data_IF_281172083477
#
_entry.id   IF_281172083477
#
_cell.length_a   1.000
_cell.length_b   1.000
_cell.length_c   1.000
_cell.angle_alpha   90.00
_cell.angle_beta   90.00
_cell.angle_gamma   90.00
#
_symmetry.space_group_name_H-M   'P 1'
#
loop_
_entity.id
_entity.type
_entity.pdbx_description
1 polymer ?
#
# COMPACT_ATOMS: atom_id res chain seq x y z
N UNK A 1 19.83 -33.80 -17.13
CA UNK A 1 18.22 -33.31 -16.91
C UNK A 1 18.00 -32.54 -15.84
N UNK A 2 17.36 -31.37 -16.46
CA UNK A 2 17.36 -30.23 -15.44
C UNK A 2 15.81 -30.50 -14.99
N UNK A 3 15.76 -30.70 -13.96
CA UNK A 3 14.18 -30.52 -13.33
C UNK A 3 14.16 -29.64 -12.95
N UNK A 4 13.09 -28.42 -13.89
CA UNK A 4 12.17 -27.06 -13.59
C UNK A 4 11.73 -27.43 -12.62
N UNK A 5 11.81 -27.38 -11.37
CA UNK A 5 10.76 -26.97 -10.26
C UNK A 5 9.51 -26.09 -10.57
N UNK A 6 8.32 -26.97 -10.97
CA UNK A 6 7.06 -26.10 -11.33
C UNK A 6 6.43 -25.66 -9.73
N UNK A 7 6.97 -24.33 -9.15
CA UNK A 7 5.84 -24.38 -8.28
C UNK A 7 4.61 -24.14 -8.15
N UNK A 8 4.26 -25.30 -7.80
CA UNK A 8 2.25 -25.38 -7.96
C UNK A 8 1.96 -24.01 -7.29
N UNK A 9 1.44 -23.07 -7.64
CA UNK A 9 0.27 -21.70 -6.91
C UNK A 9 -0.60 -22.72 -6.81
N UNK A 10 -0.96 -22.91 -4.96
CA UNK A 10 -2.23 -23.46 -4.55
C UNK A 10 -3.60 -22.54 -4.69
N UNK A 11 -3.94 -22.14 -6.08
CA UNK A 11 -5.21 -21.85 -6.33
C UNK A 11 -5.92 -20.34 -5.81
N UNK A 12 -4.57 -20.09 -4.76
CA UNK A 12 -4.32 -18.78 -4.42
C UNK A 12 -4.41 -17.19 -4.97
N UNK A 13 -4.86 -16.64 -4.53
CA UNK A 13 -4.98 -14.80 -5.35
C UNK A 13 -3.63 -14.51 -5.09
N UNK A 14 -2.52 -13.97 -5.79
CA UNK A 14 -0.98 -13.37 -5.76
C UNK A 14 -0.86 -12.32 -4.56
N UNK A 15 -0.07 -12.44 -4.03
CA UNK A 15 -0.38 -11.36 -2.76
C UNK A 15 -1.45 -11.33 -1.93
N UNK A 16 -2.36 -12.49 -1.41
CA UNK A 16 -3.11 -12.47 -0.94
C UNK A 16 -2.97 -13.10 0.70
N UNK A 17 -1.35 -13.43 0.86
CA UNK A 17 -1.48 -14.08 1.94
C UNK A 17 -1.34 -13.41 3.40
N UNK A 18 -1.61 -12.48 3.69
CA UNK A 18 -2.26 -11.83 5.16
C UNK A 18 -3.76 -11.32 4.54
N UNK A 19 -4.09 -11.02 3.51
CA UNK A 19 -5.29 -10.40 3.55
C UNK A 19 -6.74 -10.99 4.28
N UNK A 20 -7.22 -10.56 5.39
CA UNK A 20 -7.95 -11.51 6.05
C UNK A 20 -7.59 -11.57 7.73
N UNK A 21 -6.09 -11.59 7.68
CA UNK A 21 -5.31 -11.43 9.29
C UNK A 21 -5.78 -9.32 9.76
N UNK A 22 -6.01 -9.36 10.94
CA UNK A 22 -5.82 -7.83 11.81
C UNK A 22 -4.62 -7.08 11.00
N UNK A 23 -5.06 -5.72 10.37
CA UNK A 23 -4.14 -5.03 9.41
C UNK A 23 -3.46 -5.89 8.30
N UNK A 24 -4.57 -6.73 7.36
CA UNK A 24 -3.88 -7.41 6.17
C UNK A 24 -4.31 -6.87 5.04
N UNK A 25 -4.14 -5.32 5.27
CA UNK A 25 -4.88 -5.09 4.14
C UNK A 25 -3.15 -4.32 2.83
N UNK A 26 -2.69 -5.51 2.91
CA UNK A 26 -1.60 -6.04 2.03
C UNK A 26 -1.53 -6.69 1.25
N UNK A 27 -0.03 -6.16 0.44
CA UNK A 27 0.15 -7.34 -0.45
C UNK A 27 1.37 -8.36 -0.47
N UNK A 28 1.15 -9.42 0.03
CA UNK A 28 2.21 -9.86 0.55
C UNK A 28 2.94 -10.63 -0.57
N UNK A 29 4.56 -10.66 -0.64
CA UNK A 29 4.91 -11.24 -2.15
C UNK A 29 5.87 -11.79 -1.67
N UNK A 30 6.15 -12.10 0.24
CA UNK A 30 7.43 -12.50 0.46
C UNK A 30 7.65 -14.47 0.07
N UNK A 31 6.89 -15.29 -0.17
CA UNK A 31 7.07 -16.04 -1.09
C UNK A 31 7.49 -16.23 -2.77
N UNK A 32 7.52 -15.31 -3.39
CA UNK A 32 7.87 -14.71 -4.72
C UNK A 32 9.61 -14.31 -4.71
N UNK A 33 10.25 -14.91 -5.86
CA UNK A 33 11.82 -14.68 -5.91
C UNK A 33 11.94 -13.58 -6.77
N UNK A 34 10.95 -13.86 -7.80
CA UNK A 34 11.32 -12.72 -9.41
C UNK A 34 10.39 -11.55 -8.51
N UNK A 35 10.28 -10.41 -9.98
CA UNK A 35 9.64 -9.31 -9.62
C UNK A 35 8.39 -9.89 -10.21
N UNK A 36 7.28 -8.87 -9.76
CA UNK A 36 6.02 -9.00 -9.72
C UNK A 36 5.76 -7.83 -10.65
N UNK A 37 4.54 -7.72 -11.52
CA UNK A 37 3.88 -6.83 -12.38
C UNK A 37 2.76 -6.48 -11.79
N UNK A 38 2.77 -5.42 -11.86
CA UNK A 38 1.39 -4.81 -10.72
C UNK A 38 0.73 -3.68 -12.18
N UNK A 39 -0.95 -3.91 -12.34
CA UNK A 39 -1.61 -3.49 -12.86
C UNK A 39 -2.62 -3.01 -11.94
N UNK A 40 -2.78 -1.62 -11.91
CA UNK A 40 -3.39 -1.08 -10.88
C UNK A 40 -4.37 -0.33 -12.00
N UNK A 41 -6.46 -0.22 -11.35
CA UNK A 41 -7.59 0.44 -11.47
C UNK A 41 -7.72 0.93 -10.50
N UNK A 42 -7.58 2.36 -11.00
CA UNK A 42 -8.31 2.94 -9.36
C UNK A 42 -9.42 4.09 -9.87
N UNK A 43 -10.04 3.93 -8.86
CA UNK A 43 -11.50 4.78 -9.13
C UNK A 43 -11.62 5.86 -7.93
N UNK A 44 -12.51 7.11 -7.91
CA UNK A 44 -11.68 8.48 -7.20
C UNK A 44 -13.81 9.17 -7.33
N UNK A 45 -13.81 8.98 -6.21
CA UNK A 45 -15.29 9.79 -5.43
C UNK A 45 -15.38 10.98 -4.22
N UNK A 46 -14.43 11.78 -4.61
CA UNK A 46 -14.19 12.46 -3.55
C UNK A 46 -13.92 13.86 -3.54
N UNK A 47 -14.25 14.49 -2.79
CA UNK A 47 -14.05 16.44 -3.05
C UNK A 47 -11.80 16.64 -3.12
N UNK A 48 -11.30 15.74 -2.05
CA UNK A 48 -9.52 15.58 -2.54
C UNK A 48 -8.93 15.14 -3.23
N UNK A 49 -7.94 15.70 -4.06
CA UNK A 49 -7.49 15.57 -4.69
C UNK A 49 -6.03 14.58 -4.07
N UNK A 50 -6.75 13.23 -4.04
CA UNK A 50 -5.91 12.09 -3.18
C UNK A 50 -4.53 11.20 -3.64
N UNK A 51 -3.33 11.14 -3.37
CA UNK A 51 -2.65 10.17 -3.85
C UNK A 51 -2.26 9.30 -3.26
N UNK A 52 -2.10 8.04 -3.69
CA UNK A 52 -2.26 6.18 -3.09
C UNK A 52 -0.73 6.02 -4.10
N UNK A 53 0.16 5.47 -2.80
CA UNK A 53 1.28 4.96 -2.89
C UNK A 53 1.00 3.50 -1.95
N UNK A 54 2.40 3.13 -2.48
CA UNK A 54 2.81 1.64 -1.63
C UNK A 54 4.02 1.76 -1.25
N UNK A 55 4.46 1.14 -0.25
CA UNK A 55 5.57 1.02 0.71
C UNK A 55 5.99 -0.43 1.14
N UNK A 56 7.39 -0.54 1.45
CA UNK A 56 7.63 -1.79 1.71
C UNK A 56 7.57 -1.85 3.27
N UNK A 57 7.38 -2.74 3.89
CA UNK A 57 6.95 -3.11 5.18
C UNK A 57 8.26 -4.30 5.13
N UNK A 58 8.93 -4.53 6.59
CA UNK A 58 9.51 -5.71 7.17
C UNK A 58 8.93 -6.70 7.54
N UNK A 59 7.82 -6.38 8.11
CA UNK A 59 7.16 -7.68 8.39
C UNK A 59 5.31 -7.45 8.51
N UNK A 60 4.64 -8.19 9.09
CA UNK A 60 3.24 -8.00 9.13
C UNK A 60 3.00 -7.23 9.99
N UNK A 61 3.60 -6.54 11.17
CA UNK A 61 3.13 -5.43 11.52
C UNK A 61 3.79 -4.54 11.59
N UNK A 62 3.97 -4.00 10.07
CA UNK A 62 4.18 -2.57 9.56
C UNK A 62 5.19 -1.91 9.93
N UNK A 63 6.55 -2.95 10.44
CA UNK A 63 7.72 -2.66 10.45
C UNK A 63 8.40 -2.05 9.45
N UNK A 64 8.75 -1.03 9.57
CA UNK A 64 10.21 -0.23 8.74
C UNK A 64 11.60 -0.61 8.81
N UNK A 65 12.46 -1.49 7.95
CA UNK A 65 13.65 -1.68 7.97
C UNK A 65 14.09 -0.31 7.19
N UNK A 66 15.04 0.67 7.26
CA UNK A 66 15.68 1.82 6.53
C UNK A 66 16.96 1.48 6.19
N UNK A 67 17.59 0.50 6.57
CA UNK A 67 19.28 0.43 6.30
C UNK A 67 19.23 -1.00 5.43
N UNK A 68 18.48 -2.24 5.91
CA UNK A 68 18.19 -3.24 5.23
C UNK A 68 19.14 -4.37 6.23
N UNK A 69 19.87 -4.00 7.33
CA UNK A 69 20.02 -4.61 8.10
C UNK A 69 19.38 -5.71 8.54
N UNK A 70 18.19 -6.00 8.31
CA UNK A 70 16.96 -6.86 9.12
C UNK A 70 16.28 -6.50 10.09
N UNK A 71 16.48 -5.90 10.69
CA UNK A 71 16.32 -5.01 12.08
C UNK A 71 14.91 -3.79 11.60
N UNK A 72 14.05 -3.93 12.69
CA UNK A 72 12.74 -2.78 12.37
C UNK A 72 13.56 -1.36 13.15
N UNK A 73 13.43 -0.59 12.51
CA UNK A 73 13.66 0.69 12.71
C UNK A 73 12.24 1.84 12.96
N UNK A 74 11.53 1.34 12.43
CA UNK A 74 10.14 1.93 13.04
C UNK A 74 9.13 0.92 13.27
N UNK A 75 8.27 1.17 13.97
CA UNK A 75 7.02 0.82 13.97
C UNK A 75 6.29 1.68 13.79
N UNK A 76 4.46 1.25 13.46
CA UNK A 76 3.36 1.82 13.22
C UNK A 76 3.47 2.88 14.69
N UNK A 77 3.16 3.94 14.63
CA UNK A 77 3.17 4.75 16.00
C UNK A 77 4.60 5.39 16.56
N UNK A 78 5.53 5.10 15.88
CA UNK A 78 6.56 5.61 16.19
C UNK A 78 6.90 6.93 15.70
N UNK A 79 7.55 7.89 16.22
CA UNK A 79 7.89 9.60 15.57
C UNK A 79 8.37 9.18 14.48
N UNK A 80 8.09 10.00 13.62
CA UNK A 80 9.13 9.21 11.89
C UNK A 80 8.60 8.45 11.39
N UNK A 81 8.05 7.56 11.69
CA UNK A 81 7.10 6.36 10.54
C UNK A 81 6.61 6.82 9.55
N UNK A 82 5.61 8.08 9.59
CA UNK A 82 5.16 8.70 8.10
C UNK A 82 6.35 9.29 7.35
N UNK A 83 7.25 9.61 7.83
CA UNK A 83 8.50 9.85 7.00
C UNK A 83 9.23 8.71 6.49
N UNK A 84 9.34 7.73 7.16
CA UNK A 84 10.28 6.26 6.88
C UNK A 84 9.44 5.42 5.75
N UNK A 85 8.24 5.90 5.82
CA UNK A 85 6.79 5.01 5.36
C UNK A 85 6.93 5.57 3.79
N UNK A 86 6.81 7.09 3.32
CA UNK A 86 6.89 7.62 2.57
C UNK A 86 7.95 7.88 1.62
N UNK A 87 9.29 7.43 2.32
CA UNK A 87 10.89 7.49 2.01
C UNK A 87 11.11 6.25 1.43
N UNK A 88 10.35 5.04 2.00
CA UNK A 88 10.67 3.56 1.57
C UNK A 88 9.67 3.19 0.48
N UNK A 89 8.78 4.31 0.02
CA UNK A 89 7.59 3.74 -0.56
C UNK A 89 8.01 3.14 -1.96
N UNK A 90 7.37 2.57 -3.08
CA UNK A 90 7.55 2.05 -4.15
C UNK A 90 7.56 3.31 -5.39
N UNK A 91 8.52 3.74 -6.28
CA UNK A 91 8.95 4.72 -6.86
C UNK A 91 8.24 4.38 -8.20
N UNK A 92 7.45 5.11 -8.35
CA UNK A 92 6.63 5.18 -9.94
C UNK A 92 4.89 4.61 -9.61
N UNK A 93 4.90 3.90 -8.85
CA UNK A 93 3.50 3.39 -8.29
C UNK A 93 2.81 5.03 -7.67
N UNK A 94 2.69 5.63 -8.13
CA UNK A 94 2.16 7.31 -7.95
C UNK A 94 0.54 7.09 -8.53
N UNK A 95 -0.27 7.09 -7.82
CA UNK A 95 -1.84 6.46 -8.23
C UNK A 95 -2.34 8.05 -7.91
N UNK A 96 -3.33 8.64 -9.10
CA UNK A 96 -4.01 9.98 -8.91
C UNK A 96 -4.77 9.71 -10.03
N UNK A 97 -6.26 10.44 -9.51
CA UNK A 97 -7.30 10.07 -10.60
C UNK A 97 -7.88 11.62 -10.24
N UNK A 98 -8.75 11.79 -11.29
CA UNK A 98 -9.61 13.21 -11.41
C UNK A 98 -11.05 12.54 -10.48
N UNK A 99 -11.68 14.09 -10.43
CA UNK A 99 -12.86 13.76 -9.35
C UNK A 99 -13.73 13.08 -9.91
N UNK A 100 -14.32 11.69 -9.34
CA UNK A 100 -15.60 10.83 -10.44
C UNK A 100 -15.06 10.53 -11.54
N UNK A 101 -13.49 9.74 -11.44
CA UNK A 101 -12.68 9.41 -12.63
C UNK A 101 -12.34 8.01 -12.17
N UNK A 102 -12.25 7.31 -13.50
CA UNK A 102 -11.37 6.07 -13.10
C UNK A 102 -10.15 6.14 -14.01
N UNK A 103 -9.00 4.97 -13.83
CA UNK A 103 -7.49 5.38 -14.20
C UNK A 103 -7.12 3.97 -14.49
N UNK A 104 -6.31 3.48 -15.48
CA UNK A 104 -5.30 2.39 -15.12
C UNK A 104 -3.79 2.71 -15.01
N UNK A 105 -3.38 2.24 -14.19
CA UNK A 105 -1.63 2.33 -14.17
C UNK A 105 -1.19 0.71 -14.36
N UNK A 106 -0.46 0.90 -15.81
CA UNK A 106 -0.32 -0.75 -16.38
C UNK A 106 1.98 -0.50 -16.17
N UNK A 107 1.83 -1.70 -16.00
CA UNK A 107 3.27 -2.28 -16.10
C UNK A 107 4.47 -1.82 -14.79
N UNK A 108 3.51 -1.85 -13.79
CA UNK A 108 4.62 -1.12 -12.01
C UNK A 108 4.92 -2.82 -12.04
N UNK A 109 6.04 -2.31 -11.46
CA UNK A 109 6.91 -3.65 -10.61
C UNK A 109 7.14 -3.52 -9.44
N UNK A 110 6.21 -4.22 -8.72
CA UNK A 110 6.71 -4.80 -7.34
C UNK A 110 8.27 -6.03 -7.24
N UNK A 111 8.95 -5.86 -6.27
CA UNK A 111 9.74 -6.64 -5.86
C UNK A 111 9.28 -7.75 -4.85
N UNK A 112 9.44 -8.98 -5.40
CA UNK A 112 9.34 -10.24 -4.63
C UNK A 112 9.72 -10.02 -3.21
N UNK A 113 9.38 -11.07 -2.25
CA UNK A 113 10.44 -11.39 -1.56
C UNK A 113 9.99 -10.25 -0.12
N UNK A 114 8.72 -9.40 -0.26
CA UNK A 114 8.75 -8.34 0.53
C UNK A 114 7.30 -8.54 0.57
N UNK A 115 6.48 -7.83 1.66
CA UNK A 115 5.79 -7.35 1.90
C UNK A 115 5.41 -5.85 1.61
N UNK A 116 4.25 -5.50 0.75
CA UNK A 116 3.66 -4.07 0.16
C UNK A 116 2.29 -3.58 1.01
N UNK A 117 2.33 -2.63 1.60
CA UNK A 117 1.30 -1.34 2.60
C UNK A 117 0.66 -0.65 1.59
N UNK A 118 -0.26 -0.09 1.66
CA UNK A 118 -0.93 1.06 1.21
C UNK A 118 -0.93 2.30 1.62
N UNK A 119 -0.84 3.40 1.29
CA UNK A 119 -0.87 4.83 1.95
C UNK A 119 -1.31 5.77 1.06
N UNK A 120 -2.11 6.80 1.39
CA UNK A 120 -3.13 8.11 1.11
C UNK A 120 -2.17 9.56 1.82
N UNK A 121 -2.07 10.38 0.69
CA UNK A 121 -1.67 11.47 0.91
C UNK A 121 -3.05 12.32 0.90
N UNK A 122 -3.46 12.81 1.24
CA UNK A 122 -4.90 13.77 1.06
C UNK A 122 -5.00 14.98 0.51
N UNK A 123 -5.61 15.30 -0.40
CA UNK A 123 -5.97 17.28 -0.45
C UNK A 123 -4.13 17.46 -1.51
N UNK A 124 -3.68 17.00 -2.04
CA UNK A 124 -3.01 17.62 -2.58
C UNK A 124 -1.64 17.60 -1.90
N UNK A 125 -1.15 16.64 -1.14
CA UNK A 125 -0.20 16.52 -0.15
C UNK A 125 0.81 16.06 -1.25
N UNK A 126 1.58 16.40 -1.46
CA UNK A 126 3.17 15.57 -2.01
C UNK A 126 3.98 14.90 -1.22
N UNK A 127 4.58 13.76 -1.76
CA UNK A 127 6.06 12.75 -1.26
C UNK A 127 7.10 14.19 -0.66
N UNK A 128 7.39 15.43 -1.47
CA UNK A 128 8.03 15.82 -1.12
C UNK A 128 8.13 16.86 -0.03
N UNK A 129 6.53 17.53 0.08
CA UNK A 129 5.95 18.02 1.52
C UNK A 129 6.32 16.91 3.06
N UNK A 130 5.90 15.45 3.12
CA UNK A 130 5.99 14.49 3.47
C UNK A 130 7.63 14.60 3.77
N UNK A 131 8.30 14.26 3.21
CA UNK A 131 10.32 13.75 3.13
C UNK A 131 10.95 15.47 3.79
N UNK A 132 10.16 16.67 3.55
CA UNK A 132 10.84 17.33 4.09
C UNK A 132 9.72 17.76 5.36
N UNK A 133 9.13 17.23 6.09
CA UNK A 133 8.27 17.35 7.20
C UNK A 133 7.38 18.54 7.17
N UNK A 134 6.60 18.80 6.30
CA UNK A 134 6.35 20.22 5.87
C UNK A 134 4.48 19.59 5.72
N UNK A 135 4.26 18.25 6.16
CA UNK A 135 3.46 17.73 6.14
C UNK A 135 3.36 16.51 6.68
N UNK A 136 2.76 15.91 8.01
CA UNK A 136 2.84 14.64 8.77
C UNK A 136 1.40 13.37 8.18
N UNK A 137 0.35 14.31 7.64
CA UNK A 137 -0.84 13.73 7.43
C UNK A 137 -0.88 12.80 6.22
N UNK A 138 -0.95 11.66 6.27
CA UNK A 138 -1.47 10.46 5.62
C UNK A 138 -1.85 9.55 6.15
N UNK A 139 -2.67 8.45 5.42
CA UNK A 139 -3.18 7.51 6.45
C UNK A 139 -3.11 5.74 5.39
N UNK A 140 -2.72 5.11 6.45
CA UNK A 140 -2.29 3.91 6.16
C UNK A 140 -2.97 2.86 6.99
N UNK A 141 -2.98 1.40 6.48
CA UNK A 141 -3.40 0.17 6.63
C UNK A 141 -3.06 -0.33 8.31
N UNK A 142 -2.18 0.46 9.02
CA UNK A 142 -1.68 0.13 10.25
C UNK A 142 -1.93 0.95 11.06
N UNK A 143 -3.28 0.78 11.83
CA UNK A 143 -3.99 1.66 13.11
C UNK A 143 -3.02 2.63 14.12
N UNK A 144 -1.87 1.71 14.22
CA UNK A 144 -0.70 2.64 14.61
C UNK A 144 -0.35 3.76 14.01
N UNK A 145 -0.26 3.82 12.80
CA UNK A 145 0.32 4.91 12.09
C UNK A 145 -0.54 6.06 12.01
N UNK A 146 -1.60 5.92 12.00
CA UNK A 146 -2.95 6.86 12.09
C UNK A 146 -3.15 7.40 13.33
N UNK A 147 -2.88 8.91 12.85
CA UNK A 147 -2.73 9.96 14.26
C UNK A 147 -4.35 9.90 14.62
N UNK A 148 -4.88 9.99 14.08
CA UNK A 148 -6.16 9.29 14.75
C UNK A 148 -7.32 8.26 15.06
N UNK A 149 -6.53 7.38 14.97
CA UNK A 149 -6.85 6.20 15.51
C UNK A 149 -7.92 5.35 14.58
N UNK A 150 -8.20 6.41 13.29
CA UNK A 150 -9.21 5.15 12.47
C UNK A 150 -8.35 4.32 11.53
N UNK A 151 -9.43 3.21 11.11
CA UNK A 151 -8.88 2.21 10.27
C UNK A 151 -9.55 2.82 8.48
N UNK A 152 -8.61 3.84 8.31
CA UNK A 152 -8.62 4.41 6.41
C UNK A 152 -8.77 3.92 5.91
N UNK A 153 -8.52 2.19 5.41
CA UNK A 153 -7.94 1.25 4.44
C UNK A 153 -8.59 0.35 4.61
N UNK A 154 -9.43 -0.46 3.41
CA UNK A 154 -10.16 -2.10 3.99
C UNK A 154 -9.98 -2.50 2.59
N UNK A 155 -10.26 -4.18 3.18
CA UNK A 155 -9.86 -4.59 1.50
C UNK A 155 -11.71 -4.79 1.50
N UNK A 156 -12.03 -4.31 -0.04
CA UNK A 156 -13.17 -4.67 -0.58
C UNK A 156 -13.19 -6.11 -1.54
N UNK A 157 -11.86 -6.55 -1.65
CA UNK A 157 -12.00 -8.00 -1.90
C UNK A 157 -10.14 -8.50 -2.71
N UNK A 158 -10.03 -9.53 -2.88
CA UNK A 158 -8.71 -9.59 -3.41
C UNK A 158 -7.89 -8.82 -4.11
N UNK A 159 -7.08 -7.94 -3.24
CA UNK A 159 -6.60 -6.63 -3.67
C UNK A 159 -7.00 -5.80 -4.58
N UNK A 160 -8.43 -5.72 -3.40
CA UNK A 160 -8.98 -4.05 -3.29
C UNK A 160 -9.09 -3.43 -2.63
N UNK A 161 -8.47 -2.52 -2.48
CA UNK A 161 -8.06 -1.35 -1.68
C UNK A 161 -9.24 -0.28 -1.79
N UNK A 162 -10.59 0.25 -0.48
CA UNK A 162 -11.22 0.77 -0.27
C UNK A 162 -10.36 2.20 0.89
N UNK A 163 -10.68 2.93 0.87
CA UNK A 163 -9.92 4.63 1.23
C UNK A 163 -10.93 5.27 1.89
N UNK A 164 -10.61 6.13 2.92
CA UNK A 164 -11.37 7.08 3.81
C UNK A 164 -10.12 8.58 3.52
N UNK A 165 -10.48 9.33 3.15
CA UNK A 165 -9.57 10.57 3.06
C UNK A 165 -9.75 11.62 3.90
N UNK A 166 -10.70 11.49 4.81
CA UNK A 166 -11.14 12.44 6.00
C UNK A 166 -10.90 11.74 6.77
N UNK A 167 -10.45 12.71 8.10
CA UNK A 167 -9.91 12.92 9.55
C UNK A 167 -11.38 11.99 10.09
N UNK A 168 -10.91 11.12 10.99
CA UNK A 168 -12.13 10.54 12.09
C UNK A 168 -12.51 9.47 10.63
N UNK A 169 -12.06 9.10 9.71
CA UNK A 169 -12.89 7.98 8.94
C UNK A 169 -14.14 8.71 7.94
N UNK A 170 -14.49 10.22 7.52
CA UNK A 170 -15.69 10.06 6.64
C UNK A 170 -16.84 9.78 7.44
N UNK A 171 -17.48 9.19 5.98
CA UNK A 171 -19.07 8.85 6.46
C UNK A 171 -19.14 7.09 5.98
N UNK A 172 -17.53 6.50 6.15
CA UNK A 172 -17.15 4.86 6.25
C UNK A 172 -17.95 4.15 5.52
N UNK A 173 -17.79 4.53 3.97
CA UNK A 173 -17.91 3.83 2.60
C UNK A 173 -16.85 3.45 1.66
N UNK A 174 -15.82 3.44 2.12
CA UNK A 174 -14.27 3.62 1.61
C UNK A 174 -14.47 3.47 0.28
N UNK A 175 -14.88 4.36 -0.46
CA UNK A 175 -15.00 5.04 -1.98
C UNK A 175 -14.38 6.01 -2.39
N UNK A 176 -13.71 6.59 -1.40
CA UNK A 176 -13.06 8.03 -1.46
C UNK A 176 -12.13 8.15 -2.96
N UNK A 177 -11.52 6.61 -2.75
CA UNK A 177 -10.60 6.23 -3.60
C UNK A 177 -10.50 4.40 -3.63
N UNK A 178 -11.04 3.76 -4.35
CA UNK A 178 -11.23 2.36 -4.81
C UNK A 178 -9.71 2.08 -5.20
N UNK A 179 -8.52 1.18 -5.13
CA UNK A 179 -7.60 0.46 -5.74
C UNK A 179 -7.39 -1.11 -5.97
N UNK A 180 -8.00 -1.66 -7.13
CA UNK A 180 -7.68 -2.89 -7.49
C UNK A 180 -6.14 -2.83 -7.86
N UNK A 181 -5.43 -4.07 -7.77
CA UNK A 181 -4.17 -4.67 -8.23
C UNK A 181 -4.19 -5.98 -9.16
N UNK A 182 -4.16 -6.06 -10.21
CA UNK A 182 -3.67 -7.08 -10.97
C UNK A 182 -1.97 -7.50 -10.52
N UNK A 183 -2.19 -8.71 -10.52
CA UNK A 183 -0.46 -9.07 -10.10
C UNK A 183 -0.03 -10.05 -10.75
N UNK A 184 1.23 -10.34 -11.68
CA UNK A 184 1.82 -11.42 -12.28
C UNK A 184 3.12 -11.98 -12.24
N UNK A 185 3.91 -12.78 -12.31
CA UNK A 185 4.96 -13.18 -11.77
C UNK A 185 6.29 -12.41 -13.37
N UNK A 186 7.10 -11.75 -13.36
CA UNK A 186 7.72 -12.04 -14.44
C UNK A 186 9.15 -12.10 -14.69
#
# INVERSE_FOLDING_TARGET
MHHKIVVQFDGKTLGTNLQGKQQGEVLDLRGITNNVKADFTVNREAAFNNFVGFYKVADENGGIDIDGDGTVDFRPGDSGYVQAAIKNRVAGIDLRVDNQGTAGFTDKTLTGGSIFAPFILTNGRTVDQVLNGQVDQAYFAYLGANADKVDHIRLLGNNVFGFEDLAGGGDKDYNDIIVKVNLSVV
#
